data_IF_326812729971
#
_entry.id   IF_326812729971
#
_cell.length_a   1.000
_cell.length_b   1.000
_cell.length_c   1.000
_cell.angle_alpha   90.00
_cell.angle_beta   90.00
_cell.angle_gamma   90.00
#
_symmetry.space_group_name_H-M   'P 1'
#
loop_
_entity.id
_entity.type
_entity.pdbx_description
1 polymer ?
#
# COMPACT_ATOMS: atom_id res chain seq x y z
N UNK A 1 -13.73 0.59 -5.35
CA UNK A 1 -12.00 0.22 -5.59
C UNK A 1 -11.26 1.05 -4.53
N UNK A 2 -10.36 1.13 -4.08
CA UNK A 2 -9.49 2.39 -3.16
C UNK A 2 -7.85 2.19 -3.46
N UNK A 3 -7.71 2.97 -3.25
CA UNK A 3 -5.59 2.94 -3.65
C UNK A 3 -5.60 2.39 -1.83
N UNK A 4 -4.32 1.87 -1.94
CA UNK A 4 -3.51 0.62 -0.45
C UNK A 4 -2.38 0.90 -0.94
N UNK A 5 -1.74 1.61 0.53
CA UNK A 5 -0.30 2.12 0.82
C UNK A 5 -0.12 -0.02 0.69
N UNK A 6 1.23 0.05 0.39
CA UNK A 6 1.93 -1.40 0.37
C UNK A 6 1.92 -2.09 2.12
N UNK A 7 2.03 -0.80 2.81
CA UNK A 7 1.92 -2.09 4.28
C UNK A 7 0.36 -2.71 4.30
N UNK A 8 -0.65 -2.11 4.19
CA UNK A 8 -1.92 -2.41 3.99
C UNK A 8 -1.68 -3.98 3.14
N UNK A 9 -1.56 -3.84 1.92
CA UNK A 9 -1.15 -5.50 1.25
C UNK A 9 -0.03 -6.47 2.50
N UNK A 10 1.10 -6.06 2.78
CA UNK A 10 2.17 -6.80 3.58
C UNK A 10 0.85 -7.19 4.86
N UNK A 11 -0.09 -6.15 5.70
CA UNK A 11 -0.73 -7.38 6.87
C UNK A 11 -1.65 -7.90 6.06
N UNK A 12 -1.94 -8.06 5.08
CA UNK A 12 -2.64 -8.78 4.27
C UNK A 12 -2.18 -10.69 4.41
N UNK A 13 -1.35 -10.50 4.04
CA UNK A 13 0.34 -11.95 3.58
C UNK A 13 0.61 -12.13 4.54
N UNK A 14 1.36 -11.27 5.42
CA UNK A 14 1.86 -11.77 7.04
C UNK A 14 0.91 -11.26 7.84
N UNK A 15 1.21 -12.02 8.68
CA UNK A 15 0.76 -12.15 10.07
C UNK A 15 1.20 -10.67 11.17
N UNK A 16 0.35 -9.84 11.36
CA UNK A 16 0.35 -8.53 12.15
C UNK A 16 -0.60 -8.21 13.03
N UNK A 17 -0.80 -7.59 13.94
CA UNK A 17 -2.03 -6.83 14.56
C UNK A 17 -3.06 -6.14 13.55
N UNK A 18 -2.68 -5.65 12.52
CA UNK A 18 -3.36 -4.99 11.30
C UNK A 18 -3.94 -6.06 10.53
N UNK A 19 -3.60 -7.38 10.63
CA UNK A 19 -3.85 -8.60 9.90
C UNK A 19 -5.82 -8.71 9.45
N UNK A 20 -6.31 -8.29 10.49
CA UNK A 20 -7.44 -8.24 10.79
C UNK A 20 -8.31 -7.85 10.18
N UNK A 21 -7.79 -6.63 10.05
CA UNK A 21 -8.36 -4.82 9.88
C UNK A 21 -8.36 -4.91 7.91
N UNK A 22 -6.95 -5.26 7.69
CA UNK A 22 -6.51 -5.12 6.17
C UNK A 22 -7.55 -6.54 5.61
N UNK A 23 -8.12 -7.78 6.44
CA UNK A 23 -8.65 -8.20 5.53
C UNK A 23 -10.30 -8.21 5.89
N UNK A 24 -10.76 -7.44 6.58
CA UNK A 24 -12.03 -6.25 6.81
C UNK A 24 -12.20 -5.61 5.26
N UNK A 25 -11.11 -4.80 5.02
CA UNK A 25 -10.96 -3.71 4.50
C UNK A 25 -11.28 -4.48 3.18
N UNK A 26 -10.11 -5.52 2.92
CA UNK A 26 -10.79 -6.21 1.54
C UNK A 26 -12.01 -6.88 1.33
N UNK A 27 -12.80 -7.35 2.39
CA UNK A 27 -14.32 -8.03 2.17
C UNK A 27 -15.24 -6.44 1.92
N UNK A 28 -14.64 -5.53 2.12
CA UNK A 28 -15.32 -4.12 2.00
C UNK A 28 -14.79 -4.17 0.63
N UNK A 29 -14.21 -3.82 0.23
CA UNK A 29 -13.83 -3.33 -1.16
C UNK A 29 -12.38 -4.44 -1.64
N UNK A 30 -12.80 -5.22 -2.55
CA UNK A 30 -11.58 -6.26 -2.94
C UNK A 30 -10.97 -5.72 -3.72
N UNK A 31 -11.28 -4.63 -4.63
CA UNK A 31 -10.43 -3.92 -6.01
C UNK A 31 -10.08 -3.04 -5.38
N UNK A 32 -8.47 -3.23 -5.21
CA UNK A 32 -7.12 -2.90 -4.44
C UNK A 32 -6.08 -2.10 -5.72
N UNK A 33 -5.68 -1.18 -6.19
CA UNK A 33 -4.56 -0.53 -7.05
C UNK A 33 -3.79 0.07 -5.92
N UNK A 34 -2.81 0.01 -6.48
CA UNK A 34 -1.49 0.47 -6.25
C UNK A 34 -0.33 1.39 -7.34
N UNK A 35 0.38 1.84 -7.06
CA UNK A 35 1.56 2.43 -8.22
C UNK A 35 2.87 0.84 -8.00
N UNK A 36 3.01 0.70 -9.10
CA UNK A 36 3.73 -0.41 -8.83
C UNK A 36 5.35 -0.25 -8.30
N UNK A 37 5.03 0.99 -7.96
CA UNK A 37 6.39 1.14 -6.45
C UNK A 37 6.25 -0.23 -5.48
N UNK A 38 4.56 -0.87 -5.06
CA UNK A 38 4.16 -1.33 -4.16
C UNK A 38 5.41 -2.54 -4.55
N UNK A 39 5.56 -3.31 -5.47
CA UNK A 39 6.24 -4.42 -5.71
C UNK A 39 7.43 -4.52 -5.27
N UNK A 40 8.54 -3.44 -5.07
CA UNK A 40 9.16 -2.98 -4.38
C UNK A 40 9.98 -2.99 -3.22
N UNK A 41 8.73 -2.36 -2.92
CA UNK A 41 8.30 -2.46 -0.88
C UNK A 41 7.92 -3.08 -0.52
N UNK A 42 6.82 -4.12 -1.46
CA UNK A 42 6.65 -5.46 -0.92
C UNK A 42 7.68 -6.25 -0.32
N UNK A 43 8.83 -6.46 -1.64
CA UNK A 43 9.72 -7.26 -1.41
C UNK A 43 10.84 -6.84 -0.30
N UNK A 44 11.32 -5.87 -0.01
CA UNK A 44 11.85 -5.14 0.85
C UNK A 44 11.12 -5.47 2.37
N UNK A 45 10.16 -5.90 2.35
CA UNK A 45 9.40 -6.13 3.66
C UNK A 45 9.84 -7.67 4.01
N UNK A 46 9.71 -8.79 2.65
CA UNK A 46 9.92 -9.87 3.10
C UNK A 46 11.04 -10.17 2.66
N UNK A 47 11.85 -9.52 2.48
CA UNK A 47 13.85 -9.25 2.65
C UNK A 47 13.89 -9.20 4.15
N UNK A 48 13.14 -8.63 4.90
CA UNK A 48 12.97 -8.16 6.50
C UNK A 48 12.74 -9.72 6.97
N UNK A 49 12.01 -9.98 6.78
CA UNK A 49 11.39 -11.28 7.84
C UNK A 49 12.20 -12.73 7.25
N UNK A 50 12.30 -12.85 5.59
CA UNK A 50 13.72 -13.84 5.03
C UNK A 50 14.98 -13.74 6.33
N UNK A 51 15.53 -12.35 6.18
CA UNK A 51 16.52 -12.44 6.94
C UNK A 51 16.91 -12.80 8.91
N UNK A 52 15.50 -12.82 9.05
CA UNK A 52 15.06 -12.43 10.58
C UNK A 52 15.08 -14.09 10.78
N UNK A 53 15.34 -14.82 9.55
CA UNK A 53 14.39 -15.96 9.80
C UNK A 53 12.53 -16.87 10.56
N UNK A 54 12.24 -15.90 10.07
CA UNK A 54 10.92 -16.00 10.07
C UNK A 54 10.14 -16.56 9.05
N UNK A 55 10.08 -15.99 7.97
CA UNK A 55 10.17 -16.44 6.60
C UNK A 55 10.92 -17.28 5.74
N UNK A 56 10.51 -18.29 4.82
CA UNK A 56 11.42 -19.34 4.11
C UNK A 56 11.07 -18.65 2.70
N UNK A 57 12.38 -19.19 1.99
CA UNK A 57 12.38 -18.13 0.69
C UNK A 57 11.50 -19.20 -0.45
N UNK A 58 10.84 -20.00 -0.16
CA UNK A 58 9.71 -21.11 -1.14
C UNK A 58 8.28 -20.24 -0.26
N UNK A 59 8.21 -19.66 0.88
CA UNK A 59 6.88 -18.89 1.38
C UNK A 59 7.01 -17.91 1.10
N UNK A 60 8.24 -17.01 0.86
CA UNK A 60 8.46 -15.52 0.01
C UNK A 60 7.77 -15.92 -1.12
N UNK A 61 7.99 -16.60 -1.96
CA UNK A 61 7.55 -16.61 -3.15
C UNK A 61 6.02 -17.60 -3.45
N UNK A 62 6.16 -18.21 -2.60
CA UNK A 62 4.39 -18.36 -2.72
C UNK A 62 3.31 -16.98 -2.36
N UNK A 63 3.88 -15.97 -1.73
CA UNK A 63 3.09 -14.62 -0.87
C UNK A 63 3.43 -13.56 -2.35
N UNK A 64 4.27 -13.91 -2.57
CA UNK A 64 4.41 -13.03 -3.70
C UNK A 64 3.79 -13.07 -4.79
N UNK A 65 3.35 -14.52 -5.06
CA UNK A 65 2.97 -14.59 -6.50
C UNK A 65 1.06 -14.33 -6.05
N UNK A 66 0.84 -14.63 -5.13
CA UNK A 66 -0.53 -14.24 -4.17
C UNK A 66 -0.90 -12.66 -4.51
N UNK A 67 0.22 -12.18 -3.71
CA UNK A 67 -0.37 -10.54 -3.01
C UNK A 67 0.12 -10.35 -5.54
N UNK A 68 0.77 -10.81 -6.01
CA UNK A 68 0.76 -10.28 -7.80
C UNK A 68 -0.42 -10.13 -8.10
N UNK A 69 -1.44 -11.56 -8.03
CA UNK A 69 -2.49 -12.36 -8.11
C UNK A 69 -3.56 -10.83 -7.58
N UNK A 70 -3.43 -10.61 -6.93
CA UNK A 70 -4.61 -9.66 -6.14
C UNK A 70 -4.65 -8.12 -6.91
N UNK A 71 -3.35 -7.86 -7.28
CA UNK A 71 -3.18 -6.50 -7.62
C UNK A 71 -2.87 -6.07 -8.94
N UNK A 72 -3.15 -7.94 -9.99
CA UNK A 72 -3.00 -7.66 -11.17
C UNK A 72 -4.06 -6.89 -11.65
N UNK A 73 -3.58 -5.92 -12.99
CA UNK A 73 -4.43 -5.48 -13.65
C UNK A 73 -5.04 -4.02 -12.94
N UNK A 74 -4.32 -3.83 -11.98
CA UNK A 74 -4.79 -2.78 -11.17
C UNK A 74 -3.49 -2.19 -10.66
N UNK A 75 -1.97 -2.44 -10.99
CA UNK A 75 -1.08 -1.47 -11.34
C UNK A 75 -0.73 -0.21 -11.76
N UNK A 76 -0.38 0.77 -11.36
CA UNK A 76 -0.06 2.10 -12.40
C UNK A 76 1.17 2.72 -12.27
N UNK A 77 1.56 3.35 -13.07
CA UNK A 77 2.72 4.23 -13.25
C UNK A 77 2.27 5.63 -13.04
N UNK A 78 3.10 6.33 -12.40
CA UNK A 78 2.58 7.29 -11.84
C UNK A 78 3.59 8.52 -12.33
N UNK A 79 3.33 9.93 -12.81
CA UNK A 79 3.72 10.57 -13.29
C UNK A 79 4.92 11.49 -12.29
N UNK A 80 5.87 11.80 -12.90
CA UNK A 80 6.69 12.46 -12.12
C UNK A 80 6.57 13.52 -11.69
N UNK A 81 6.27 14.58 -12.53
CA UNK A 81 5.61 16.05 -12.09
C UNK A 81 4.80 16.14 -10.99
N UNK A 82 3.65 15.38 -11.50
CA UNK A 82 2.57 15.03 -10.04
C UNK A 82 2.90 15.04 -8.88
N UNK A 83 3.64 13.72 -8.93
CA UNK A 83 4.93 12.84 -7.86
C UNK A 83 5.64 14.35 -7.27
N UNK A 84 6.46 14.57 -8.05
CA UNK A 84 7.63 16.34 -7.41
C UNK A 84 6.13 17.35 -6.63
N UNK A 85 5.48 17.80 -7.24
CA UNK A 85 4.37 18.93 -6.95
C UNK A 85 4.08 18.07 -5.37
N UNK A 86 3.50 16.83 -5.04
CA UNK A 86 3.27 16.68 -3.97
C UNK A 86 4.41 16.33 -2.83
N UNK A 87 5.36 16.38 -3.54
CA UNK A 87 6.33 16.37 -2.17
C UNK A 87 6.75 17.53 -1.96
N UNK A 88 6.79 18.54 -3.20
CA UNK A 88 7.11 20.06 -2.51
C UNK A 88 6.04 20.83 -1.63
N UNK A 89 4.85 19.83 -1.49
CA UNK A 89 3.70 20.63 -0.73
C UNK A 89 3.69 19.73 0.73
N UNK A 90 4.62 19.26 1.18
CA UNK A 90 4.66 17.75 2.49
C UNK A 90 6.27 17.29 3.01
N UNK A 91 6.02 16.92 3.79
CA UNK A 91 7.02 16.66 4.38
C UNK A 91 7.51 14.49 3.79
N UNK A 92 6.33 14.24 3.44
CA UNK A 92 6.26 12.91 2.64
C UNK A 92 7.30 12.80 1.91
N UNK A 93 8.12 11.41 1.52
CA UNK A 93 9.21 11.04 0.26
C UNK A 93 8.39 10.84 -0.63
N UNK A 94 9.21 10.85 -1.87
CA UNK A 94 8.45 10.50 -3.35
C UNK A 94 8.09 9.40 -3.23
N UNK A 95 8.26 8.43 -2.61
CA UNK A 95 7.66 6.94 -2.40
C UNK A 95 6.30 7.01 -1.76
N UNK A 96 6.16 7.67 -0.51
CA UNK A 96 4.76 7.95 -0.34
C UNK A 96 3.65 8.88 -0.82
N UNK A 97 4.28 9.78 -1.75
CA UNK A 97 3.94 10.60 -2.77
C UNK A 97 3.20 10.02 -4.06
N UNK A 98 4.07 8.97 -4.55
CA UNK A 98 3.24 8.17 -5.38
C UNK A 98 1.93 7.25 -5.17
N UNK A 99 1.76 6.96 -3.86
CA UNK A 99 0.49 6.53 -3.43
C UNK A 99 -0.55 7.58 -3.24
N UNK A 100 -0.31 9.13 -2.98
CA UNK A 100 -1.19 10.12 -3.07
C UNK A 100 -1.51 10.40 -4.23
N UNK A 101 -0.31 10.24 -5.35
CA UNK A 101 -0.63 10.77 -6.70
C UNK A 101 -1.51 10.28 -6.95
N UNK A 102 -1.75 8.52 -7.25
CA UNK A 102 -2.55 7.62 -7.50
C UNK A 102 -4.06 8.01 -7.38
N UNK A 103 -3.98 7.99 -5.89
CA UNK A 103 -5.29 8.36 -5.73
C UNK A 103 -5.91 9.38 -5.58
N UNK A 104 -5.50 10.65 -5.67
CA UNK A 104 -5.87 11.75 -6.41
C UNK A 104 -6.54 12.18 -7.54
N UNK A 105 -5.43 10.98 -8.74
CA UNK A 105 -5.50 10.60 -9.93
C UNK A 105 -6.83 10.09 -10.34
N UNK A 106 -7.18 8.98 -9.41
CA UNK A 106 -8.11 8.27 -9.87
C UNK A 106 -9.12 8.26 -9.25
N UNK A 107 -9.45 9.55 -8.53
CA UNK A 107 -10.66 10.14 -7.61
C UNK A 107 -10.98 8.53 -6.57
N UNK A 108 -9.74 8.31 -5.76
CA UNK A 108 -10.59 6.94 -4.88
C UNK A 108 -9.46 6.98 -3.66
N UNK A 109 -9.81 6.69 -2.23
CA UNK A 109 -9.44 6.88 -0.90
C UNK A 109 -8.25 5.93 -1.13
N UNK A 110 -7.29 6.63 -0.36
CA UNK A 110 -6.23 6.27 0.10
C UNK A 110 -5.71 5.47 1.20
N UNK A 111 -6.15 4.01 1.54
CA UNK A 111 -6.19 3.85 2.78
C UNK A 111 -4.69 3.06 3.37
N UNK A 112 -4.65 3.95 4.51
CA UNK A 112 -2.94 3.87 4.72
C UNK A 112 -3.37 4.13 6.59
N UNK A 113 -1.81 3.00 6.99
CA UNK A 113 -1.54 2.97 8.56
C UNK A 113 -0.82 4.33 8.89
N UNK A 114 -0.11 4.61 7.35
CA UNK A 114 1.08 5.73 7.80
C UNK A 114 0.53 7.01 8.49
N UNK A 115 0.69 7.43 9.48
CA UNK A 115 0.69 8.77 10.36
C UNK A 115 0.64 9.80 9.56
N UNK A 116 1.97 10.05 9.21
CA UNK A 116 2.86 11.21 7.99
C UNK A 116 2.15 11.52 6.84
N UNK A 117 1.54 10.46 6.26
CA UNK A 117 0.67 10.34 5.12
C UNK A 117 -0.59 10.96 5.75
N UNK A 118 -1.03 10.37 6.51
CA UNK A 118 -2.20 10.33 7.04
C UNK A 118 -2.56 12.36 7.29
N UNK A 119 -1.34 12.83 8.42
CA UNK A 119 -1.08 14.13 8.48
C UNK A 119 -0.64 15.37 7.53
N UNK A 120 -0.35 14.45 6.38
CA UNK A 120 -0.25 15.74 5.14
C UNK A 120 -1.14 15.64 4.33
N UNK A 121 -1.71 14.53 3.55
CA UNK A 121 -2.73 14.50 3.37
C UNK A 121 -4.23 13.82 3.45
N UNK A 122 -5.16 14.86 4.30
CA UNK A 122 -5.83 14.14 5.00
C UNK A 122 -7.42 14.51 4.16
N UNK A 123 -7.28 14.91 2.89
CA UNK A 123 -7.91 14.84 1.81
C UNK A 123 -8.26 13.79 0.83
N UNK A 124 -7.29 12.65 0.57
CA UNK A 124 -6.54 12.06 0.11
C UNK A 124 -6.48 10.59 0.84
N UNK A 125 -6.16 10.66 2.33
CA UNK A 125 -5.96 9.50 3.08
C UNK A 125 -6.98 9.04 3.50
N UNK A 126 -7.37 7.61 4.55
CA UNK A 126 -8.36 7.52 5.01
C UNK A 126 -7.09 6.42 6.12
N UNK A 127 -7.39 6.20 7.45
CA UNK A 127 -6.72 5.61 8.35
C UNK A 127 -7.58 4.23 8.20
N UNK A 128 -7.14 2.84 7.87
CA UNK A 128 -7.08 1.58 7.81
C UNK A 128 -8.38 2.04 8.81
N UNK A 129 -8.80 1.94 10.29
CA UNK A 129 -9.28 1.85 11.08
C UNK A 129 -10.76 2.26 10.44
N UNK A 130 -10.64 3.57 10.19
CA UNK A 130 -11.76 4.44 10.20
C UNK A 130 -12.38 3.65 8.63
N UNK A 131 -11.48 3.63 7.79
CA UNK A 131 -12.13 2.97 6.46
C UNK A 131 -12.64 1.64 5.92
N UNK A 132 -12.92 0.94 7.67
CA UNK A 132 -13.31 -0.56 7.98
C UNK A 132 -14.83 -0.22 9.07
N UNK A 133 -14.31 0.62 9.72
CA UNK A 133 -15.34 1.11 10.84
C UNK A 133 -16.55 2.13 10.34
#
# INVERSE_FOLDING_TARGET
>A
MIVVDTNIIAYLFLTSDHSTQAEQALIKDPIWCAPLLWRSEFRNVLALYIRKNILSLADAHQLTNEATLLMQGREYDVASHQVLSLVAKSTCSAYDCEFVALARDLGLPLVTTDGQIISQFPDYAIPLEKYIG
#
